data_IF_488301201478
#
_entry.id   IF_488301201478
#
_cell.length_a   1.000
_cell.length_b   1.000
_cell.length_c   1.000
_cell.angle_alpha   90.00
_cell.angle_beta   90.00
_cell.angle_gamma   90.00
#
_symmetry.space_group_name_H-M   'P 1'
#
loop_
_entity.id
_entity.type
_entity.pdbx_description
1 polymer ?
#
# COMPACT_ATOMS: atom_id res chain seq x y z
N UNK A 1 4.84 41.43 0.71
CA UNK A 1 4.05 40.92 -0.22
C UNK A 1 4.12 39.39 -0.49
N UNK A 2 5.29 38.83 -0.33
CA UNK A 2 5.41 36.99 -0.72
C UNK A 2 4.77 35.99 0.55
N UNK A 3 5.03 36.71 1.92
CA UNK A 3 4.37 36.00 3.13
C UNK A 3 2.49 36.17 2.79
N UNK A 4 1.77 37.26 1.99
CA UNK A 4 0.48 36.88 1.72
C UNK A 4 0.28 36.22 0.99
N UNK A 5 1.11 35.91 -0.42
CA UNK A 5 0.32 34.91 -1.44
C UNK A 5 1.05 33.58 -0.71
N UNK A 6 1.98 33.05 -0.52
CA UNK A 6 2.07 32.19 0.08
C UNK A 6 0.79 31.70 1.20
N UNK A 7 0.16 32.33 2.31
CA UNK A 7 -1.04 32.29 2.88
C UNK A 7 -2.32 32.01 2.16
N UNK A 8 -2.18 32.64 1.04
CA UNK A 8 -3.54 32.39 0.12
C UNK A 8 -3.57 30.79 -0.63
N UNK A 9 -1.93 30.80 -1.09
CA UNK A 9 -2.22 29.29 -1.70
C UNK A 9 -2.34 28.56 -0.72
N UNK A 10 -1.93 28.24 0.52
CA UNK A 10 -1.84 27.17 1.65
C UNK A 10 -3.74 27.00 1.60
N UNK A 11 -4.40 28.22 1.84
CA UNK A 11 -5.93 28.34 1.85
C UNK A 11 -6.53 27.79 0.83
N UNK A 12 -6.18 28.03 -0.03
CA UNK A 12 -6.39 27.50 -1.52
C UNK A 12 -6.78 26.36 -1.80
N UNK A 13 -5.52 25.35 -1.16
CA UNK A 13 -5.48 23.84 -1.46
C UNK A 13 -6.32 23.45 -0.24
N UNK A 14 -6.32 23.74 0.87
CA UNK A 14 -7.25 23.61 1.57
C UNK A 14 -8.90 23.37 1.49
N UNK A 15 -9.14 24.57 0.63
CA UNK A 15 -10.78 24.64 0.50
C UNK A 15 -10.68 23.94 -0.58
N UNK A 16 -10.15 24.00 -2.01
CA UNK A 16 -10.26 23.02 -3.21
C UNK A 16 -10.22 21.53 -2.61
N UNK A 17 -9.24 20.87 -1.70
CA UNK A 17 -9.90 19.50 -0.68
C UNK A 17 -11.30 19.19 -0.33
N UNK A 18 -11.94 20.34 0.88
CA UNK A 18 -12.56 20.21 1.55
C UNK A 18 -14.05 20.62 0.51
N UNK A 19 -13.81 21.26 -0.79
CA UNK A 19 -15.02 21.30 -1.70
C UNK A 19 -14.94 20.08 -2.16
N UNK A 20 -14.21 19.59 -2.75
CA UNK A 20 -13.88 18.00 -3.95
C UNK A 20 -14.34 17.28 -2.63
N UNK A 21 -14.44 16.73 -1.61
CA UNK A 21 -14.81 16.01 -0.28
C UNK A 21 -16.58 16.28 -0.16
N UNK A 22 -17.19 17.63 -0.44
CA UNK A 22 -18.53 18.26 -0.33
C UNK A 22 -18.97 17.59 -1.11
N UNK A 23 -18.38 18.03 -2.84
CA UNK A 23 -18.91 17.69 -3.84
C UNK A 23 -18.73 16.37 -4.11
N UNK A 24 -18.44 15.37 -3.83
CA UNK A 24 -18.19 14.23 -4.57
C UNK A 24 -19.13 13.14 -3.50
N UNK A 25 -19.23 13.81 -2.24
CA UNK A 25 -20.13 13.28 -1.57
C UNK A 25 -20.91 13.00 -1.25
N UNK A 26 -21.60 14.19 -1.73
CA UNK A 26 -23.48 15.17 -2.63
C UNK A 26 -23.21 13.83 -3.70
N UNK A 27 -22.43 14.51 -4.68
CA UNK A 27 -22.58 13.57 -6.44
C UNK A 27 -22.83 12.03 -6.16
N UNK A 28 -22.39 11.17 -4.76
CA UNK A 28 -22.88 9.72 -4.64
C UNK A 28 -24.42 9.89 -3.96
N UNK A 29 -24.84 10.64 -3.44
CA UNK A 29 -26.79 10.18 -3.59
C UNK A 29 -27.34 10.73 -4.63
N UNK A 30 -26.93 12.05 -5.54
CA UNK A 30 -27.48 12.13 -6.83
C UNK A 30 -27.51 11.10 -7.64
N UNK A 31 -26.14 10.45 -7.94
CA UNK A 31 -26.02 10.03 -8.89
C UNK A 31 -26.81 8.32 -8.38
N UNK A 32 -26.68 8.07 -7.18
CA UNK A 32 -27.21 7.02 -6.92
C UNK A 32 -28.50 6.65 -7.13
N UNK A 33 -29.33 7.96 -6.57
CA UNK A 33 -30.75 8.08 -6.99
C UNK A 33 -30.79 8.42 -8.69
N UNK A 34 -30.55 8.41 -9.22
CA UNK A 34 -30.02 8.52 -11.13
C UNK A 34 -30.38 7.25 -11.61
N UNK A 35 -29.48 6.25 -10.78
CA UNK A 35 -29.01 5.03 -11.09
C UNK A 35 -30.22 4.44 -10.80
N UNK A 36 -31.04 4.45 -9.41
CA UNK A 36 -31.95 3.92 -9.56
C UNK A 36 -33.32 3.94 -10.57
N UNK A 37 -33.38 5.29 -10.87
CA UNK A 37 -34.75 5.43 -11.58
C UNK A 37 -34.10 5.00 -13.07
N UNK A 38 -33.08 4.88 -13.33
CA UNK A 38 -32.97 4.18 -14.83
C UNK A 38 -33.25 2.41 -14.58
N UNK A 39 -33.53 1.88 -13.48
CA UNK A 39 -34.03 0.33 -13.31
C UNK A 39 -34.96 0.12 -13.82
N UNK A 40 -35.56 -0.76 -14.15
CA UNK A 40 -36.80 -1.11 -14.71
C UNK A 40 -37.57 -1.86 -13.38
N UNK A 41 -38.89 -1.50 -12.85
CA UNK A 41 -39.47 -1.98 -11.34
C UNK A 41 -39.14 -0.23 -10.82
N UNK A 42 -38.99 0.55 -10.85
CA UNK A 42 -38.96 2.02 -10.23
C UNK A 42 -38.81 1.70 -8.57
N UNK A 43 -37.70 1.16 -8.55
CA UNK A 43 -37.25 1.07 -6.60
C UNK A 43 -37.22 2.15 -5.64
N UNK A 44 -37.91 3.52 -6.47
CA UNK A 44 -37.90 4.82 -5.79
C UNK A 44 -39.63 4.96 -5.48
N UNK A 45 -40.41 3.96 -6.28
CA UNK A 45 -41.80 4.29 -6.26
C UNK A 45 -42.54 4.57 -5.15
N UNK A 46 -41.63 3.52 -4.11
CA UNK A 46 -42.47 3.97 -2.91
C UNK A 46 -42.06 5.14 -1.90
N UNK A 47 -41.02 6.08 -2.22
CA UNK A 47 -40.80 6.45 -1.89
C UNK A 47 -41.72 7.85 -1.42
N UNK A 48 -42.37 8.35 -0.46
CA UNK A 48 -42.76 9.79 -0.53
C UNK A 48 -41.88 11.06 -0.67
N UNK A 49 -42.14 12.28 -1.30
CA UNK A 49 -41.40 13.47 -1.45
C UNK A 49 -41.03 13.84 -0.42
N UNK A 50 -41.92 13.64 1.00
CA UNK A 50 -40.87 14.05 2.21
C UNK A 50 -39.88 13.66 2.75
N UNK A 51 -40.00 12.14 2.42
CA UNK A 51 -38.70 11.05 2.96
C UNK A 51 -37.49 11.41 1.69
N UNK A 52 -37.63 11.47 0.61
CA UNK A 52 -36.58 11.67 -0.29
C UNK A 52 -35.97 13.43 0.11
N UNK A 53 -36.98 14.40 0.59
CA UNK A 53 -36.08 15.74 1.28
C UNK A 53 -35.77 15.23 2.28
N UNK A 54 -36.30 14.37 3.26
CA UNK A 54 -35.71 14.29 4.41
C UNK A 54 -34.01 13.18 4.30
N UNK A 55 -34.32 12.64 3.30
CA UNK A 55 -33.02 12.21 3.23
C UNK A 55 -31.65 12.88 2.35
N UNK A 56 -32.42 13.76 1.39
CA UNK A 56 -31.29 14.57 1.00
C UNK A 56 -30.59 15.36 1.94
N UNK A 57 -31.62 16.22 2.83
CA UNK A 57 -31.10 17.06 3.77
C UNK A 57 -29.90 16.67 5.01
N UNK A 58 -30.51 15.32 5.61
CA UNK A 58 -29.37 14.35 6.06
C UNK A 58 -28.55 14.29 5.34
N UNK A 59 -28.36 13.70 4.32
CA UNK A 59 -26.97 12.94 3.55
C UNK A 59 -26.19 14.58 3.52
N UNK A 60 -27.19 16.01 3.10
CA UNK A 60 -26.03 17.11 3.06
C UNK A 60 -25.66 17.69 4.73
N UNK A 61 -26.17 17.59 5.37
CA UNK A 61 -25.77 17.55 6.89
C UNK A 61 -24.31 17.02 7.12
N UNK A 62 -24.61 14.98 7.00
CA UNK A 62 -23.57 14.06 7.63
C UNK A 62 -22.54 14.83 6.17
N UNK A 63 -22.76 15.51 5.06
CA UNK A 63 -21.41 15.71 4.25
C UNK A 63 -21.06 16.78 5.06
N UNK A 64 -21.25 17.59 5.89
CA UNK A 64 -20.60 19.22 6.18
C UNK A 64 -19.90 18.42 7.68
N UNK A 65 -20.75 18.06 8.26
CA UNK A 65 -19.99 17.23 9.50
C UNK A 65 -18.95 16.40 9.38
N UNK A 66 -19.04 15.25 8.05
CA UNK A 66 -17.84 14.33 7.96
C UNK A 66 -16.75 15.21 7.45
N UNK A 67 -16.92 16.80 6.55
CA UNK A 67 -15.54 17.51 6.25
C UNK A 67 -15.38 18.15 7.65
N UNK A 68 -15.82 18.36 8.43
CA UNK A 68 -15.71 19.10 9.90
C UNK A 68 -14.35 17.95 10.40
N UNK A 69 -15.09 16.81 10.42
CA UNK A 69 -14.24 15.60 10.92
C UNK A 69 -13.11 15.66 10.35
N UNK A 70 -12.76 15.69 8.80
CA UNK A 70 -11.68 15.47 7.90
C UNK A 70 -10.70 16.94 8.44
N UNK A 71 -11.13 18.03 8.53
CA UNK A 71 -10.57 19.16 9.21
C UNK A 71 -10.05 19.19 10.37
N UNK A 72 -10.86 18.74 11.47
CA UNK A 72 -10.78 19.29 12.95
C UNK A 72 -9.79 18.06 12.97
N UNK A 73 -10.18 16.81 13.50
CA UNK A 73 -10.11 15.68 13.65
C UNK A 73 -8.67 14.67 12.89
N UNK A 74 -8.99 14.85 11.60
CA UNK A 74 -8.10 13.99 10.76
C UNK A 74 -7.33 14.35 9.91
N UNK A 75 -7.24 16.14 10.37
CA UNK A 75 -6.37 16.96 9.76
C UNK A 75 -5.98 17.13 8.32
N UNK A 76 -7.03 16.12 7.42
CA UNK A 76 -6.39 16.07 6.14
C UNK A 76 -6.28 17.02 5.22
N UNK A 77 -7.12 18.37 5.43
CA UNK A 77 -6.41 19.79 4.62
C UNK A 77 -5.28 20.30 4.95
N UNK A 78 -4.97 19.80 6.41
CA UNK A 78 -3.47 20.44 6.82
C UNK A 78 -2.18 19.96 6.95
N UNK A 79 -2.40 18.42 7.12
CA UNK A 79 -1.17 17.65 6.77
C UNK A 79 -1.33 16.37 5.83
N UNK A 80 0.03 16.12 5.52
CA UNK A 80 0.09 15.48 3.81
C UNK A 80 0.45 14.13 4.75
N UNK A 81 -0.32 13.30 4.05
CA UNK A 81 -0.26 11.82 4.67
C UNK A 81 0.00 10.88 2.99
N UNK A 82 0.55 9.72 3.71
CA UNK A 82 1.07 8.75 2.84
C UNK A 82 -0.22 8.25 1.93
N UNK A 83 -0.46 8.11 0.91
CA UNK A 83 -1.99 7.73 0.20
C UNK A 83 -2.84 6.69 0.59
N UNK A 84 -1.99 5.40 1.35
CA UNK A 84 -2.85 4.19 1.65
C UNK A 84 -3.39 4.75 3.45
N UNK A 85 -2.65 5.50 4.05
CA UNK A 85 -3.22 5.73 5.09
C UNK A 85 -4.23 6.59 5.22
N UNK A 86 -4.18 8.09 4.43
CA UNK A 86 -5.51 8.91 4.21
C UNK A 86 -6.40 7.85 3.32
N UNK A 87 -6.89 6.74 2.51
CA UNK A 87 -7.58 6.26 1.93
C UNK A 87 -8.16 5.47 3.01
N UNK A 88 -7.38 5.19 4.02
CA UNK A 88 -7.95 4.24 5.28
C UNK A 88 -8.71 4.91 6.12
N UNK A 89 -8.00 6.13 6.65
CA UNK A 89 -9.10 6.93 7.45
C UNK A 89 -10.74 7.67 6.62
N UNK A 90 -10.41 8.04 5.48
CA UNK A 90 -11.38 8.22 4.33
C UNK A 90 -12.38 7.18 4.71
N UNK A 91 -11.93 5.68 4.53
CA UNK A 91 -12.97 4.55 4.25
C UNK A 91 -13.97 4.16 5.46
N UNK A 92 -12.33 4.38 6.71
CA UNK A 92 -13.36 4.28 8.27
C UNK A 92 -14.43 5.50 8.55
N UNK A 93 -13.94 6.76 8.03
CA UNK A 93 -15.04 7.34 8.17
C UNK A 93 -16.31 7.70 7.49
N UNK A 94 -15.97 6.89 6.17
CA UNK A 94 -17.78 7.05 5.30
C UNK A 94 -18.04 5.64 5.54
N UNK A 95 -17.65 4.50 6.70
CA UNK A 95 -18.34 3.44 6.90
C UNK A 95 -18.85 4.05 8.24
N UNK A 96 -18.29 4.68 8.87
CA UNK A 96 -18.73 5.13 10.39
C UNK A 96 -20.28 6.16 9.99
N UNK A 97 -20.07 7.00 9.13
CA UNK A 97 -21.02 8.20 8.32
C UNK A 97 -21.92 7.03 7.72
N UNK A 98 -22.08 6.03 7.38
CA UNK A 98 -23.19 5.35 6.78
C UNK A 98 -24.32 4.56 7.78
N UNK A 99 -23.23 4.15 9.28
CA UNK A 99 -24.30 3.58 10.10
C UNK A 99 -24.93 4.31 10.81
N UNK A 100 -24.25 5.63 10.70
CA UNK A 100 -25.25 6.91 11.70
C UNK A 100 -26.42 7.60 10.44
N UNK A 101 -26.01 7.24 9.18
CA UNK A 101 -27.19 7.79 8.50
C UNK A 101 -28.27 6.60 8.34
N UNK A 102 -27.71 4.98 8.44
CA UNK A 102 -28.61 4.14 8.03
C UNK A 102 -29.17 4.34 9.76
N UNK A 103 -29.23 4.79 11.17
CA UNK A 103 -29.96 4.81 12.36
C UNK A 103 -30.59 6.01 12.01
N UNK A 104 -30.64 7.00 11.68
CA UNK A 104 -31.20 8.41 11.15
C UNK A 104 -32.03 7.83 10.65
N UNK A 105 -31.76 7.42 9.41
CA UNK A 105 -33.59 6.55 8.67
C UNK A 105 -34.50 5.69 9.60
N UNK A 106 -33.55 4.57 10.38
CA UNK A 106 -34.40 4.24 11.34
C UNK A 106 -35.31 4.79 12.43
N UNK A 107 -34.29 5.53 12.84
CA UNK A 107 -35.43 6.41 14.06
C UNK A 107 -36.21 7.18 13.69
N UNK A 108 -36.38 8.08 12.12
CA UNK A 108 -37.23 8.86 11.65
C UNK A 108 -38.34 7.74 11.15
N UNK A 109 -38.21 6.62 11.23
CA UNK A 109 -39.27 5.76 10.52
C UNK A 109 -39.80 5.83 8.96
N UNK A 110 -38.70 6.57 8.00
CA UNK A 110 -39.07 6.91 6.77
C UNK A 110 -38.69 5.57 5.92
N UNK A 111 -39.52 5.49 4.83
CA UNK A 111 -39.81 4.74 3.99
C UNK A 111 -38.56 4.72 3.14
N UNK A 112 -36.97 4.22 3.08
CA UNK A 112 -36.33 4.30 2.34
C UNK A 112 -35.59 3.15 1.21
N UNK A 113 -35.87 3.21 0.35
CA UNK A 113 -35.09 1.42 -0.54
C UNK A 113 -33.43 1.91 -0.20
N UNK A 114 -33.34 0.49 0.36
CA UNK A 114 -32.28 0.10 0.74
C UNK A 114 -31.17 0.34 -0.50
N UNK A 115 -31.26 -0.13 -1.43
CA UNK A 115 -30.99 0.17 -2.43
C UNK A 115 -30.10 1.08 -2.79
N UNK A 116 -30.87 2.46 -2.58
CA UNK A 116 -30.19 3.59 -2.83
C UNK A 116 -29.30 3.76 -1.59
N UNK A 117 -29.79 3.89 -0.46
CA UNK A 117 -28.36 3.51 0.79
C UNK A 117 -27.34 2.76 0.53
N UNK A 118 -27.58 1.70 0.13
CA UNK A 118 -26.17 0.70 -0.07
C UNK A 118 -25.36 1.61 -1.45
N UNK A 119 -26.15 1.97 -2.54
CA UNK A 119 -25.22 2.49 -3.60
C UNK A 119 -25.20 3.81 -3.03
N UNK A 120 -25.43 4.59 -2.54
CA UNK A 120 -24.91 5.93 -2.20
C UNK A 120 -23.49 5.35 -1.42
N UNK A 121 -23.51 4.99 -0.40
CA UNK A 121 -21.93 4.86 0.57
C UNK A 121 -21.00 4.12 -0.26
N UNK A 122 -21.56 3.11 -1.10
CA UNK A 122 -20.60 2.38 -1.98
C UNK A 122 -19.90 3.62 -2.61
N UNK A 123 -20.65 4.26 -3.45
CA UNK A 123 -20.45 5.01 -4.57
C UNK A 123 -19.93 6.06 -3.68
N UNK A 124 -20.17 6.74 -2.56
CA UNK A 124 -18.75 7.78 -1.60
C UNK A 124 -17.94 7.35 -1.74
N UNK A 125 -17.45 6.27 -1.16
CA UNK A 125 -16.22 4.71 -1.19
C UNK A 125 -15.20 5.17 -2.12
N UNK A 126 -15.88 5.39 -3.71
CA UNK A 126 -15.26 5.42 -4.14
C UNK A 126 -14.47 6.68 -5.04
N UNK A 127 -16.09 7.89 -4.57
CA UNK A 127 -15.96 9.43 -5.40
C UNK A 127 -15.39 9.89 -4.69
N UNK A 128 -15.19 10.21 -3.21
CA UNK A 128 -14.13 11.21 -2.23
C UNK A 128 -12.86 10.33 -2.51
N UNK A 129 -12.24 9.49 -2.70
CA UNK A 129 -11.05 9.15 -3.06
C UNK A 129 -10.57 9.94 -4.47
N UNK A 130 -11.45 10.00 -5.39
CA UNK A 130 -11.46 9.71 -6.60
C UNK A 130 -11.01 11.33 -6.48
N UNK A 131 -12.27 12.36 -6.14
CA UNK A 131 -12.44 13.82 -6.48
C UNK A 131 -11.08 14.24 -5.71
N UNK A 132 -10.30 13.47 -4.60
CA UNK A 132 -8.89 14.02 -4.03
C UNK A 132 -7.80 13.63 -4.70
N UNK A 133 -8.14 12.71 -5.65
CA UNK A 133 -6.68 12.85 -6.45
C UNK A 133 -6.89 13.50 -7.82
N UNK A 134 -8.16 13.57 -8.10
CA UNK A 134 -8.26 14.73 -9.30
C UNK A 134 -7.88 16.11 -8.87
N UNK A 135 -8.20 16.81 -7.66
CA UNK A 135 -8.02 18.03 -7.17
C UNK A 135 -6.36 17.98 -7.05
N UNK A 136 -5.92 16.76 -6.04
CA UNK A 136 -4.15 17.13 -6.46
C UNK A 136 -3.62 16.82 -7.22
N UNK A 137 -3.98 16.37 -8.60
CA UNK A 137 -3.22 16.05 -9.83
C UNK A 137 -3.74 17.44 -10.93
N UNK A 138 -4.42 18.49 -10.36
CA UNK A 138 -4.61 19.63 -10.95
C UNK A 138 -3.63 20.67 -10.27
N UNK A 139 -3.84 20.70 -8.92
CA UNK A 139 -3.06 21.19 -8.13
C UNK A 139 -1.61 21.14 -8.50
N UNK A 140 -0.80 19.79 -8.70
CA UNK A 140 0.22 19.37 -8.84
C UNK A 140 0.57 19.91 -10.30
N UNK A 141 -0.01 19.77 -11.30
CA UNK A 141 -0.08 20.17 -12.75
C UNK A 141 0.35 22.11 -12.85
N UNK A 142 -0.73 22.85 -11.83
CA UNK A 142 -0.29 23.99 -11.57
C UNK A 142 0.58 24.29 -10.85
N UNK A 143 1.63 23.50 -10.25
CA UNK A 143 2.73 24.06 -9.58
C UNK A 143 2.03 24.47 -7.92
N UNK A 144 1.06 24.24 -7.39
CA UNK A 144 0.49 24.82 -6.08
C UNK A 144 0.67 23.33 -5.27
N UNK A 145 0.65 22.03 -5.78
CA UNK A 145 0.88 20.69 -4.84
C UNK A 145 1.92 20.73 -4.23
N UNK A 146 3.70 21.22 -4.75
CA UNK A 146 4.53 20.84 -4.27
C UNK A 146 4.85 21.86 -3.17
N UNK A 147 5.24 21.26 -1.97
CA UNK A 147 6.02 22.07 -0.52
C UNK A 147 7.09 22.07 -0.65
N UNK A 148 7.81 23.02 -0.90
CA UNK A 148 9.35 22.79 -0.48
C UNK A 148 9.36 22.32 0.55
N UNK A 149 11.20 21.10 1.31
CA UNK A 149 10.83 20.57 1.97
C UNK A 149 12.25 20.26 2.69
N UNK A 150 13.11 20.46 3.97
CA UNK A 150 14.39 20.94 4.01
C UNK A 150 14.24 19.40 4.96
N UNK A 151 15.38 18.43 4.79
CA UNK A 151 15.70 17.97 5.73
C UNK A 151 16.67 17.60 6.60
N UNK A 152 16.69 17.64 7.78
CA UNK A 152 17.83 18.07 9.06
C UNK A 152 18.26 16.90 9.22
N UNK A 153 19.27 16.63 9.08
CA UNK A 153 20.25 15.41 8.94
C UNK A 153 20.39 15.21 7.66
N UNK A 154 21.89 14.40 7.24
CA UNK A 154 22.89 14.14 6.06
C UNK A 154 23.13 12.15 5.99
N UNK A 155 23.01 11.82 7.42
CA UNK A 155 23.02 10.32 7.35
C UNK A 155 22.11 9.21 6.78
N UNK A 156 22.35 8.28 7.46
CA UNK A 156 21.09 7.11 6.90
C UNK A 156 19.90 7.02 6.91
N UNK A 157 19.65 7.50 8.11
CA UNK A 157 18.11 8.01 7.98
C UNK A 157 17.60 9.19 7.57
N UNK A 158 18.50 10.48 7.13
CA UNK A 158 17.48 11.47 6.24
C UNK A 158 17.80 10.63 4.84
N UNK A 159 18.48 9.59 4.33
CA UNK A 159 18.51 9.26 2.85
C UNK A 159 17.54 8.18 3.04
N UNK A 160 17.01 7.43 3.76
CA UNK A 160 15.79 6.34 4.06
C UNK A 160 14.63 7.15 3.98
N UNK A 161 14.50 8.77 4.86
CA UNK A 161 13.29 9.52 4.86
C UNK A 161 12.93 10.05 3.27
N UNK A 162 14.55 10.49 2.85
CA UNK A 162 14.59 11.01 1.06
C UNK A 162 14.14 10.13 0.35
N UNK A 163 14.14 8.52 0.40
CA UNK A 163 13.91 7.28 -0.43
C UNK A 163 11.92 7.41 -0.40
N UNK A 164 11.75 7.16 1.31
CA UNK A 164 10.31 6.98 1.87
C UNK A 164 9.73 8.14 0.77
N UNK A 165 9.81 9.38 0.81
CA UNK A 165 9.45 10.82 0.53
C UNK A 165 8.84 10.46 -0.83
N UNK A 166 9.99 9.92 -1.83
CA UNK A 166 10.13 10.10 -3.17
C UNK A 166 9.05 8.62 -3.46
N UNK A 167 8.67 7.13 -2.69
CA UNK A 167 8.07 6.50 -3.00
C UNK A 167 6.47 7.13 -2.76
N UNK A 168 6.38 8.09 -2.26
CA UNK A 168 4.59 8.41 -2.05
C UNK A 168 4.72 10.08 -2.66
N UNK A 169 4.92 10.17 -4.29
CA UNK A 169 5.20 11.63 -4.75
C UNK A 169 3.36 11.88 -4.47
N UNK A 170 2.62 11.00 -4.16
CA UNK A 170 1.26 12.11 -3.84
C UNK A 170 1.19 12.85 -3.03
N UNK A 171 2.37 12.99 -2.12
CA UNK A 171 2.11 13.92 -0.82
C UNK A 171 3.05 14.84 -1.19
N UNK A 172 3.28 14.99 -2.50
CA UNK A 172 3.66 16.35 -3.03
C UNK A 172 5.01 16.74 -2.54
N UNK A 173 5.96 16.66 -1.19
CA UNK A 173 7.04 17.02 -0.81
C UNK A 173 7.96 17.27 -1.81
N UNK A 174 8.85 18.44 -2.17
CA UNK A 174 9.97 18.36 -2.94
C UNK A 174 11.01 18.81 -1.98
N UNK A 175 12.32 17.99 -1.72
CA UNK A 175 13.24 17.81 -0.92
C UNK A 175 14.41 18.82 -1.69
N UNK A 176 14.40 20.56 -1.42
CA UNK A 176 15.59 21.22 -1.75
C UNK A 176 16.38 21.03 -1.23
N UNK A 177 16.78 20.44 0.23
CA UNK A 177 18.04 20.22 0.43
C UNK A 177 18.49 19.60 1.65
N UNK A 178 19.05 18.79 1.90
CA UNK A 178 19.81 18.53 3.25
C UNK A 178 20.90 19.08 4.32
N UNK A 179 20.18 19.35 5.15
CA UNK A 179 21.51 20.20 6.28
C UNK A 179 21.99 19.03 7.18
N UNK A 180 23.42 18.88 6.84
CA UNK A 180 24.66 18.23 8.02
C UNK A 180 24.63 18.86 8.82
N UNK A 181 24.07 18.11 10.30
CA UNK A 181 24.50 18.60 11.72
C UNK A 181 25.62 18.63 12.13
N UNK A 182 26.64 18.00 11.99
CA UNK A 182 27.85 17.35 12.30
C UNK A 182 29.20 18.03 11.56
N UNK A 183 28.26 18.33 10.20
CA UNK A 183 30.05 18.51 9.11
C UNK A 183 30.51 17.04 8.38
N UNK A 184 30.17 16.60 8.93
CA UNK A 184 30.67 15.19 9.07
C UNK A 184 30.41 14.84 7.41
N UNK A 185 29.28 14.90 6.94
CA UNK A 185 29.32 14.11 5.42
C UNK A 185 30.11 14.64 4.28
N UNK A 186 31.23 14.17 3.55
CA UNK A 186 32.18 14.98 3.07
C UNK A 186 31.13 15.21 1.63
N UNK A 187 29.90 14.61 1.32
CA UNK A 187 29.35 15.09 -0.40
C UNK A 187 29.29 15.82 -0.32
N UNK A 188 29.49 16.76 -1.04
CA UNK A 188 28.35 18.35 -1.74
C UNK A 188 26.76 17.95 -1.56
N UNK A 189 26.45 16.70 -2.13
CA UNK A 189 24.78 16.48 -2.42
C UNK A 189 24.62 15.42 -2.38
N UNK A 190 23.64 14.98 -2.06
CA UNK A 190 23.22 14.08 -1.67
C UNK A 190 21.87 13.55 -2.82
N UNK A 191 21.92 12.59 -3.50
CA UNK A 191 20.61 11.97 -4.45
C UNK A 191 20.43 13.35 -5.50
N UNK A 192 21.71 13.87 -5.82
CA UNK A 192 21.55 15.45 -6.55
C UNK A 192 21.08 16.98 -5.95
N UNK A 193 20.71 17.00 -4.38
CA UNK A 193 19.90 17.83 -3.67
C UNK A 193 21.50 18.05 -2.70
N UNK A 194 21.45 19.35 -2.87
CA UNK A 194 22.94 19.72 -2.04
C UNK A 194 22.44 19.50 -0.29
N UNK A 195 23.89 19.54 0.25
CA UNK A 195 24.51 19.71 1.45
C UNK A 195 24.54 20.73 1.67
N UNK A 196 23.44 21.54 2.68
CA UNK A 196 23.93 22.60 3.44
C UNK A 196 24.94 22.17 4.36
N UNK A 197 25.21 23.18 5.01
CA UNK A 197 26.67 23.19 6.54
C UNK A 197 26.55 24.37 7.19
N UNK A 198 26.22 25.01 6.54
CA UNK A 198 26.19 26.89 6.71
C UNK A 198 24.35 26.82 7.48
N UNK A 199 24.30 27.11 8.53
CA UNK A 199 23.22 28.03 9.15
C UNK A 199 22.62 29.09 8.72
N UNK A 200 23.24 29.80 8.35
CA UNK A 200 22.83 30.76 7.63
C UNK A 200 22.39 31.08 6.12
N UNK A 201 23.26 30.15 5.53
CA UNK A 201 22.55 29.41 3.95
C UNK A 201 21.43 28.57 4.11
N UNK A 202 20.78 27.57 4.85
CA UNK A 202 19.73 27.72 5.71
C UNK A 202 18.32 28.53 5.24
N UNK A 203 18.73 29.39 6.16
CA UNK A 203 17.35 30.12 6.56
C UNK A 203 17.26 31.04 5.36
N UNK A 204 18.11 31.89 4.22
CA UNK A 204 17.89 31.89 3.03
C UNK A 204 17.26 31.03 2.07
N UNK A 205 16.62 29.89 2.04
CA UNK A 205 16.01 29.05 1.60
C UNK A 205 14.95 28.79 1.99
N UNK A 206 14.93 29.70 3.68
CA UNK A 206 13.04 29.04 3.99
C UNK A 206 11.77 30.34 3.71
N UNK A 207 10.66 29.64 3.61
CA UNK A 207 10.12 30.51 3.49
C UNK A 207 8.86 30.19 4.53
N UNK A 208 7.68 30.79 5.03
CA UNK A 208 6.59 30.33 5.67
C UNK A 208 5.90 29.28 5.82
N UNK A 209 5.78 28.57 4.32
CA UNK A 209 5.15 26.96 3.79
C UNK A 209 6.30 26.38 3.91
N UNK A 210 7.69 26.17 3.92
CA UNK A 210 8.26 25.24 4.10
C UNK A 210 8.30 24.85 5.34
N UNK A 211 8.17 22.81 4.76
CA UNK A 211 8.21 21.84 5.92
C UNK A 211 10.04 21.30 6.39
N UNK A 212 10.12 21.22 7.23
CA UNK A 212 11.17 20.93 7.75
C UNK A 212 10.86 18.86 8.17
N UNK A 213 11.99 18.09 8.16
CA UNK A 213 11.86 16.86 8.21
C UNK A 213 13.23 16.44 9.23
N UNK A 214 12.86 16.86 10.66
CA UNK A 214 14.19 16.36 11.10
C UNK A 214 14.15 14.71 11.45
N UNK A 215 15.42 13.87 11.09
CA UNK A 215 15.94 13.07 10.40
C UNK A 215 17.07 12.35 10.33
N UNK A 216 17.67 12.86 12.50
CA UNK A 216 18.90 12.79 12.28
C UNK A 216 19.32 11.00 12.96
N UNK A 217 20.46 10.73 12.90
CA UNK A 217 20.70 9.35 13.54
C UNK A 217 20.49 9.26 15.33
N UNK A 218 20.47 8.11 15.64
CA UNK A 218 20.19 7.78 16.79
C UNK A 218 21.12 8.54 17.87
N UNK A 219 22.62 8.67 17.36
CA UNK A 219 23.58 8.87 18.28
C UNK A 219 23.65 10.51 18.25
N UNK A 220 23.03 10.96 17.00
CA UNK A 220 22.71 12.48 16.85
C UNK A 220 21.36 13.12 17.67
N UNK A 221 20.99 12.78 18.92
CA UNK A 221 19.50 13.01 18.86
C UNK A 221 19.58 14.08 19.75
N UNK A 222 20.75 14.50 20.42
CA UNK A 222 21.13 16.09 20.83
C UNK A 222 20.77 17.18 19.84
N UNK A 223 21.36 16.71 18.85
CA UNK A 223 21.16 17.73 18.14
C UNK A 223 19.82 17.88 17.04
N UNK A 224 18.58 16.94 17.34
CA UNK A 224 17.31 17.02 17.27
C UNK A 224 16.54 17.40 17.99
N UNK A 225 17.10 18.26 19.45
CA UNK A 225 16.16 18.56 20.40
C UNK A 225 16.92 20.41 20.26
N UNK A 226 17.75 20.52 19.51
CA UNK A 226 18.47 21.51 19.43
C UNK A 226 17.92 22.63 18.49
N UNK A 227 17.69 21.52 17.09
CA UNK A 227 17.07 21.87 16.03
C UNK A 227 15.74 22.22 15.89
N UNK A 228 14.85 21.10 17.07
CA UNK A 228 13.32 21.13 17.05
C UNK A 228 13.41 22.84 17.61
N UNK A 229 14.36 23.10 18.89
CA UNK A 229 14.15 24.36 19.56
C UNK A 229 14.20 25.31 18.60
N UNK A 230 15.47 25.83 17.60
CA UNK A 230 15.41 26.39 16.83
C UNK A 230 14.93 26.56 15.73
N UNK A 231 13.68 25.76 14.98
CA UNK A 231 12.72 25.50 14.69
C UNK A 231 11.59 26.44 15.16
N UNK A 232 11.21 26.06 16.42
CA UNK A 232 10.30 26.83 17.52
C UNK A 232 10.24 27.90 17.01
N UNK A 233 11.64 28.56 17.77
CA UNK A 233 12.97 29.77 17.48
C UNK A 233 11.79 30.80 16.29
N UNK A 234 12.58 30.38 14.95
CA UNK A 234 12.09 30.77 13.93
C UNK A 234 10.58 30.49 13.70
N UNK A 235 9.84 30.19 14.56
CA UNK A 235 8.18 30.21 14.30
C UNK A 235 7.78 28.88 13.24
N UNK A 236 8.61 28.18 12.38
CA UNK A 236 8.56 27.03 11.78
C UNK A 236 7.51 26.68 11.97
N UNK A 237 6.19 26.10 11.46
CA UNK A 237 4.73 25.37 11.89
C UNK A 237 4.36 24.31 11.16
N UNK A 238 5.89 23.96 10.01
CA UNK A 238 5.77 22.91 9.76
C UNK A 238 6.81 21.70 9.78
N UNK A 239 6.70 21.31 10.80
CA UNK A 239 7.66 20.51 11.33
C UNK A 239 7.07 19.15 11.59
N UNK A 240 8.14 18.02 11.03
CA UNK A 240 8.35 16.74 11.09
C UNK A 240 9.12 15.80 11.85
N UNK A 241 9.56 14.78 12.71
CA UNK A 241 10.36 14.18 13.30
C UNK A 241 10.44 12.67 12.84
N UNK A 242 11.35 12.29 11.83
CA UNK A 242 11.38 10.46 11.61
C UNK A 242 12.45 9.99 12.24
N UNK A 243 11.61 9.65 13.41
CA UNK A 243 12.89 8.76 14.64
C UNK A 243 13.40 7.76 14.30
N UNK A 244 15.30 7.23 14.50
CA UNK A 244 15.42 6.52 13.91
C UNK A 244 15.03 5.18 15.21
N UNK A 245 13.60 4.42 14.63
CA UNK A 245 12.89 3.09 15.47
C UNK A 245 13.45 2.09 14.40
N UNK A 246 14.34 1.78 14.02
CA UNK A 246 14.60 0.54 13.14
C UNK A 246 14.08 -0.72 13.94
N UNK A 247 13.63 -1.60 13.12
CA UNK A 247 13.35 -3.19 13.64
C UNK A 247 12.14 -2.96 14.30
N UNK A 248 11.35 -1.90 15.10
CA UNK A 248 10.03 -1.34 15.71
C UNK A 248 9.12 -1.98 14.63
N UNK A 249 8.31 -3.03 15.33
CA UNK A 249 6.74 -2.69 14.70
C UNK A 249 6.03 -1.67 15.19
N UNK A 250 5.28 -0.81 13.36
CA UNK A 250 5.14 0.52 14.02
C UNK A 250 3.51 0.49 13.74
N UNK A 251 3.37 -0.68 13.00
CA UNK A 251 1.02 -0.94 12.26
C UNK A 251 0.72 -1.68 13.57
N UNK A 252 -0.55 -0.88 14.33
CA UNK A 252 -0.90 -1.35 15.63
C UNK A 252 0.11 -0.99 17.17
N UNK A 253 1.11 0.34 17.14
CA UNK A 253 1.74 0.44 18.13
C UNK A 253 0.95 1.64 18.46
N UNK A 254 0.37 1.71 19.35
CA UNK A 254 0.07 3.13 20.66
C UNK A 254 0.62 3.48 21.52
N UNK A 255 0.85 4.81 21.25
CA UNK A 255 1.82 5.77 21.86
C UNK A 255 1.45 6.47 23.10
N UNK A 256 1.85 6.21 24.00
CA UNK A 256 1.16 6.91 25.40
C UNK A 256 2.50 7.60 25.75
N UNK A 257 2.25 8.37 26.82
CA UNK A 257 3.38 9.87 27.33
C UNK A 257 3.35 9.30 28.92
N UNK A 258 4.43 9.70 29.73
CA UNK A 258 4.24 10.09 30.81
C UNK A 258 3.78 11.11 31.29
N UNK A 259 3.09 11.77 31.99
CA UNK A 259 2.75 13.34 32.08
C UNK A 259 4.35 13.80 32.89
N UNK A 260 4.89 14.48 32.89
CA UNK A 260 5.74 15.42 33.44
C UNK A 260 7.26 14.91 33.51
N UNK A 261 7.20 13.57 32.23
CA UNK A 261 8.82 13.25 31.94
C UNK A 261 8.28 12.74 30.40
N UNK A 262 9.95 13.13 29.87
CA UNK A 262 10.35 13.09 28.57
C UNK A 262 10.16 11.65 28.16
N UNK A 263 9.38 10.78 28.59
CA UNK A 263 9.05 9.11 28.54
C UNK A 263 7.97 8.95 27.42
N UNK A 264 8.06 8.39 26.43
CA UNK A 264 7.19 7.78 25.54
C UNK A 264 7.59 6.28 25.49
N UNK A 265 5.89 5.90 25.65
CA UNK A 265 5.78 4.60 25.74
C UNK A 265 5.26 3.67 24.52
N UNK A 266 5.72 2.94 23.68
CA UNK A 266 5.32 2.74 22.43
C UNK A 266 4.50 1.02 23.25
N UNK A 267 3.24 0.66 22.87
CA UNK A 267 3.03 -0.22 22.98
C UNK A 267 3.01 -1.43 21.80
N UNK A 268 4.24 -2.22 21.85
CA UNK A 268 4.17 -3.08 20.65
C UNK A 268 3.47 -4.26 20.13
N UNK A 269 2.30 -4.67 19.56
CA UNK A 269 1.56 -5.41 19.28
C UNK A 269 1.95 -6.44 17.92
N UNK A 270 2.20 -7.64 18.18
CA UNK A 270 2.07 -8.81 17.12
C UNK A 270 0.63 -9.41 16.73
N UNK A 271 0.35 -8.53 15.81
CA UNK A 271 -1.36 -8.59 15.28
C UNK A 271 -1.39 -10.24 14.52
N UNK A 272 -0.13 -10.77 13.88
CA UNK A 272 -0.88 -12.13 13.71
C UNK A 272 -1.03 -13.05 14.53
N UNK A 273 0.14 -12.51 16.17
CA UNK A 273 -0.32 -13.57 17.41
C UNK A 273 -1.68 -13.68 17.73
N UNK A 274 -2.19 -12.59 17.49
CA UNK A 274 -4.18 -12.66 17.74
C UNK A 274 -4.94 -13.69 17.15
N UNK A 275 -5.68 -14.19 18.12
CA UNK A 275 -6.85 -14.77 17.40
C UNK A 275 -7.41 -14.59 16.77
N UNK A 276 -7.99 -13.44 16.74
CA UNK A 276 -9.25 -12.95 15.81
C UNK A 276 -8.79 -12.05 15.14
N UNK A 277 -7.37 -11.41 14.60
CA UNK A 277 -6.69 -11.39 13.78
C UNK A 277 -6.22 -12.62 12.61
N UNK A 278 -5.77 -13.73 13.31
CA UNK A 278 -5.69 -14.66 12.39
C UNK A 278 -7.21 -15.28 11.32
N UNK A 279 -8.44 -15.27 12.66
CA UNK A 279 -9.48 -15.50 12.17
C UNK A 279 -9.63 -14.50 10.69
N UNK A 280 -9.45 -13.39 10.77
CA UNK A 280 -10.28 -12.00 10.12
C UNK A 280 -9.41 -12.58 8.77
N UNK A 281 -8.10 -12.59 8.91
CA UNK A 281 -6.92 -13.00 7.34
C UNK A 281 -7.56 -14.15 7.05
N UNK A 282 -7.51 -15.65 7.75
CA UNK A 282 -8.36 -16.75 6.86
C UNK A 282 -9.77 -16.53 6.00
N UNK A 283 -10.74 -15.68 6.70
CA UNK A 283 -11.88 -16.03 6.26
C UNK A 283 -11.54 -14.48 4.89
N UNK A 284 -10.80 -13.97 4.78
CA UNK A 284 -10.44 -13.06 3.99
C UNK A 284 -9.75 -13.62 3.03
N UNK A 285 -9.04 -14.93 3.19
CA UNK A 285 -8.03 -15.41 2.04
C UNK A 285 -8.96 -16.42 1.79
N UNK A 286 -10.15 -17.01 2.35
CA UNK A 286 -11.08 -18.21 2.07
C UNK A 286 -11.68 -17.54 0.39
N UNK A 287 -12.36 -15.64 1.27
CA UNK A 287 -13.37 -15.55 0.54
C UNK A 287 -12.87 -15.14 -0.79
N UNK A 288 -11.61 -14.31 -0.63
CA UNK A 288 -11.32 -13.74 -1.43
C UNK A 288 -10.10 -14.84 -2.94
N UNK A 289 -9.65 -16.06 -2.72
CA UNK A 289 -9.39 -17.40 -3.22
C UNK A 289 -10.76 -17.63 -4.06
N UNK A 290 -11.85 -17.97 -3.24
CA UNK A 290 -13.00 -18.82 -3.72
C UNK A 290 -13.36 -17.64 -4.39
N UNK A 291 -13.96 -16.28 -4.62
CA UNK A 291 -13.99 -14.99 -5.25
C UNK A 291 -13.16 -15.32 -6.59
N UNK A 292 -12.23 -15.29 -6.66
CA UNK A 292 -11.29 -15.43 -7.70
C UNK A 292 -11.54 -16.51 -8.42
N UNK A 293 -11.44 -17.90 -8.02
CA UNK A 293 -11.88 -18.81 -8.35
C UNK A 293 -12.83 -18.94 -9.21
N UNK A 294 -14.42 -18.86 -8.82
CA UNK A 294 -15.31 -18.27 -9.03
C UNK A 294 -15.53 -17.46 -10.93
N UNK A 295 -14.81 -16.48 -10.79
CA UNK A 295 -14.74 -15.45 -11.40
C UNK A 295 -13.60 -15.93 -12.55
N UNK A 296 -12.48 -16.42 -12.34
CA UNK A 296 -11.85 -17.28 -13.39
C UNK A 296 -12.03 -18.44 -13.86
N UNK A 297 -12.99 -19.30 -13.02
CA UNK A 297 -13.09 -20.64 -13.65
C UNK A 297 -12.96 -21.53 -14.91
N UNK A 298 -14.05 -20.24 -15.93
CA UNK A 298 -14.19 -21.01 -17.53
C UNK A 298 -12.23 -20.41 -18.17
N UNK A 299 -11.67 -19.56 -17.04
CA UNK A 299 -10.18 -19.59 -18.00
C UNK A 299 -9.85 -20.61 -17.64
N UNK A 300 -9.87 -21.16 -16.29
CA UNK A 300 -8.81 -22.02 -15.32
C UNK A 300 -9.20 -23.43 -16.47
N UNK A 301 -10.43 -23.85 -16.75
CA UNK A 301 -10.58 -24.94 -17.57
C UNK A 301 -10.02 -24.76 -19.15
N UNK A 302 -10.22 -24.37 -19.99
CA UNK A 302 -9.43 -23.98 -20.80
C UNK A 302 -8.00 -24.09 -20.58
N UNK A 303 -7.15 -23.29 -19.64
CA UNK A 303 -6.18 -23.52 -19.23
C UNK A 303 -5.39 -24.82 -19.24
N UNK A 304 -6.06 -25.39 -18.47
CA UNK A 304 -6.11 -26.58 -17.47
C UNK A 304 -6.05 -28.13 -18.79
N UNK A 305 -7.23 -27.61 -19.63
CA UNK A 305 -7.38 -28.57 -21.09
C UNK A 305 -6.36 -27.67 -21.96
N UNK A 306 -5.58 -26.52 -22.28
CA UNK A 306 -4.69 -26.56 -23.20
C UNK A 306 -3.31 -27.18 -22.85
N UNK A 307 -2.99 -26.82 -21.19
CA UNK A 307 -1.81 -27.66 -20.57
C UNK A 307 -1.86 -29.23 -20.50
N UNK A 308 -3.07 -29.57 -20.32
CA UNK A 308 -3.45 -31.78 -20.37
C UNK A 308 -2.70 -31.77 -22.17
N UNK A 309 -2.88 -31.00 -22.92
CA UNK A 309 -2.89 -31.62 -24.36
C UNK A 309 -1.92 -32.38 -24.97
N UNK A 310 -0.87 -32.25 -24.24
CA UNK A 310 1.04 -32.87 -24.26
C UNK A 310 0.35 -34.38 -23.26
N UNK A 311 -0.53 -34.73 -22.77
CA UNK A 311 -1.41 -36.19 -21.97
C UNK A 311 -0.34 -36.23 -20.84
N UNK A 312 0.06 -35.08 -20.66
CA UNK A 312 0.60 -34.98 -18.73
C UNK A 312 -0.06 -34.01 -18.12
N UNK A 313 -0.25 -34.34 -16.31
CA UNK A 313 -0.37 -33.40 -15.96
C UNK A 313 0.02 -32.15 -15.58
N UNK A 314 -1.68 -31.46 -15.79
CA UNK A 314 -1.84 -29.74 -16.13
C UNK A 314 -0.67 -29.25 -14.82
N UNK A 315 -1.18 -29.89 -13.42
CA UNK A 315 -0.63 -29.13 -12.64
C UNK A 315 0.77 -29.92 -11.32
N UNK A 316 1.45 -28.90 -11.11
CA UNK A 316 2.63 -29.72 -10.30
C UNK A 316 2.83 -29.71 -9.23
N UNK A 317 3.10 -29.77 -8.38
CA UNK A 317 3.76 -29.33 -6.84
C UNK A 317 4.90 -29.27 -6.99
N UNK A 318 5.80 -27.87 -6.45
CA UNK A 318 7.03 -27.65 -5.86
C UNK A 318 6.98 -27.57 -4.26
N UNK A 319 8.14 -28.66 -3.88
CA UNK A 319 8.23 -28.47 -2.38
C UNK A 319 8.50 -26.75 -1.55
N UNK A 320 7.78 -26.39 -0.91
CA UNK A 320 8.03 -25.16 -0.34
C UNK A 320 7.87 -25.32 1.53
N UNK A 321 8.52 -24.39 1.89
CA UNK A 321 8.47 -24.44 3.33
C UNK A 321 7.42 -23.55 3.64
N UNK A 322 6.62 -23.45 4.65
CA UNK A 322 5.48 -22.53 5.37
C UNK A 322 5.60 -22.43 6.49
N UNK A 323 3.87 -22.47 7.17
CA UNK A 323 3.88 -21.76 8.21
C UNK A 323 4.59 -22.91 9.28
N UNK A 324 5.15 -22.42 10.49
CA UNK A 324 5.74 -22.91 11.41
C UNK A 324 6.49 -23.98 10.82
N UNK A 325 7.67 -23.80 10.02
CA UNK A 325 8.59 -24.84 9.16
C UNK A 325 7.60 -26.14 8.50
N UNK A 326 6.31 -25.88 8.08
CA UNK A 326 5.92 -26.91 7.57
C UNK A 326 6.03 -26.72 6.28
N UNK A 327 6.68 -28.42 5.68
CA UNK A 327 6.57 -28.44 4.03
C UNK A 327 5.09 -28.59 3.37
N UNK A 328 5.13 -27.73 2.45
CA UNK A 328 3.68 -28.09 1.14
C UNK A 328 3.77 -27.98 -0.48
N UNK A 329 3.35 -28.75 -0.81
CA UNK A 329 3.29 -28.66 -2.37
C UNK A 329 2.74 -27.29 -2.76
N UNK A 330 3.40 -26.07 -2.89
CA UNK A 330 2.84 -24.97 -3.72
C UNK A 330 2.65 -25.15 -5.75
N UNK A 331 1.18 -25.52 -5.53
CA UNK A 331 0.80 -25.73 -7.01
C UNK A 331 1.13 -24.94 -7.78
N UNK A 332 1.74 -25.36 -9.33
CA UNK A 332 1.79 -24.47 -10.25
C UNK A 332 0.97 -25.01 -11.70
N UNK A 333 0.53 -24.40 -12.59
CA UNK A 333 0.47 -24.88 -14.20
C UNK A 333 1.85 -25.12 -14.99
N UNK A 334 2.21 -26.52 -15.32
CA UNK A 334 3.00 -27.28 -15.70
C UNK A 334 3.48 -26.28 -17.32
N UNK A 335 4.40 -25.30 -17.14
CA UNK A 335 4.57 -24.65 -18.46
C UNK A 335 5.83 -25.53 -19.33
N UNK A 336 6.45 -26.67 -18.62
CA UNK A 336 7.97 -26.98 -19.86
C UNK A 336 7.06 -28.75 -19.91
N UNK A 337 7.63 -28.97 -20.83
CA UNK A 337 7.59 -30.55 -21.36
C UNK A 337 7.48 -31.64 -20.65
N UNK A 338 6.59 -32.90 -20.77
CA UNK A 338 6.70 -33.95 -19.87
C UNK A 338 7.97 -34.65 -19.06
N UNK A 339 8.88 -35.05 -20.35
CA UNK A 339 10.21 -35.03 -20.40
C UNK A 339 11.36 -34.18 -19.96
N UNK A 340 11.51 -32.98 -19.28
CA UNK A 340 11.94 -31.89 -19.02
C UNK A 340 13.13 -31.99 -18.62
N UNK A 341 13.31 -33.37 -17.73
CA UNK A 341 14.59 -33.81 -17.19
C UNK A 341 15.78 -34.24 -17.89
N UNK A 342 14.87 -35.20 -19.23
CA UNK A 342 15.68 -35.70 -20.51
C UNK A 342 16.42 -34.94 -21.40
N UNK A 343 15.18 -33.23 -21.47
CA UNK A 343 15.67 -32.70 -22.46
C UNK A 343 16.99 -31.92 -22.01
N UNK A 344 16.48 -31.42 -20.57
CA UNK A 344 17.86 -30.84 -19.89
C UNK A 344 18.78 -31.84 -19.67
N UNK A 345 19.30 -32.55 -19.91
CA UNK A 345 20.36 -33.17 -19.84
C UNK A 345 20.81 -33.35 -20.68
N UNK A 346 20.44 -33.70 -22.28
CA UNK A 346 20.37 -33.74 -23.51
C UNK A 346 20.92 -32.15 -23.79
N UNK A 347 20.55 -30.90 -23.40
CA UNK A 347 20.94 -29.60 -23.95
C UNK A 347 22.21 -29.63 -22.81
N UNK A 348 22.51 -30.05 -21.74
CA UNK A 348 23.13 -29.45 -21.18
C UNK A 348 24.80 -30.60 -21.60
N UNK A 349 24.59 -31.35 -22.59
CA UNK A 349 25.42 -32.60 -22.38
C UNK A 349 25.92 -31.84 -24.48
N UNK A 350 24.86 -31.49 -25.36
CA UNK A 350 25.24 -31.00 -26.30
C UNK A 350 25.62 -29.40 -26.61
N UNK A 351 25.59 -28.14 -25.45
CA UNK A 351 25.28 -26.95 -25.81
C UNK A 351 26.28 -26.59 -24.31
N UNK A 352 27.58 -26.45 -24.63
CA UNK A 352 28.49 -25.92 -23.92
C UNK A 352 28.02 -24.46 -23.20
N UNK A 353 27.47 -23.64 -24.11
CA UNK A 353 27.26 -22.35 -23.45
C UNK A 353 26.04 -22.30 -23.15
N UNK A 354 25.11 -22.86 -23.21
CA UNK A 354 23.75 -23.59 -22.38
C UNK A 354 24.59 -23.95 -20.64
N UNK A 355 25.31 -25.02 -20.95
CA UNK A 355 26.07 -25.65 -19.29
C UNK A 355 26.76 -24.72 -18.73
N UNK A 356 27.03 -23.44 -19.05
CA UNK A 356 27.90 -22.20 -18.53
C UNK A 356 26.71 -21.48 -17.65
N UNK A 357 25.89 -21.25 -18.65
CA UNK A 357 24.89 -20.32 -18.10
C UNK A 357 23.91 -21.44 -16.91
N UNK A 358 23.87 -22.67 -17.19
CA UNK A 358 23.05 -23.67 -16.08
C UNK A 358 24.12 -23.10 -14.91
N UNK A 359 25.26 -23.95 -14.83
CA UNK A 359 25.91 -23.22 -13.42
C UNK A 359 26.05 -22.34 -13.13
N UNK A 360 26.06 -21.51 -13.89
CA UNK A 360 26.07 -20.14 -13.21
C UNK A 360 24.52 -19.48 -12.41
N UNK A 361 23.15 -19.71 -13.02
CA UNK A 361 21.98 -19.04 -12.53
C UNK A 361 20.97 -20.40 -12.52
N UNK A 362 21.16 -21.55 -12.67
CA UNK A 362 20.12 -22.27 -12.73
C UNK A 362 19.32 -22.50 -13.75
N UNK A 363 19.23 -21.62 -14.64
CA UNK A 363 18.53 -21.17 -15.54
C UNK A 363 18.84 -21.03 -16.60
N UNK A 364 18.15 -20.55 -18.08
CA UNK A 364 18.75 -21.00 -19.43
C UNK A 364 17.49 -19.30 -19.57
N UNK A 365 18.04 -19.12 -20.65
CA UNK A 365 17.62 -17.70 -21.88
C UNK A 365 16.68 -18.33 -22.62
N UNK A 366 17.20 -19.24 -23.16
CA UNK A 366 15.97 -19.79 -24.25
C UNK A 366 15.72 -21.41 -23.93
N UNK A 367 15.09 -21.59 -22.68
CA UNK A 367 14.89 -23.29 -22.28
C UNK A 367 13.93 -23.71 -23.52
N UNK A 368 14.57 -24.52 -24.21
CA UNK A 368 14.00 -25.68 -25.02
C UNK A 368 12.77 -26.47 -24.52
N UNK A 369 12.76 -26.95 -22.30
CA UNK A 369 11.65 -27.06 -22.16
C UNK A 369 10.31 -26.78 -21.96
N UNK A 370 10.48 -25.47 -22.04
CA UNK A 370 9.54 -24.27 -22.01
C UNK A 370 8.06 -24.27 -23.36
N UNK A 371 7.47 -25.55 -23.04
CA UNK A 371 6.08 -25.35 -24.07
C UNK A 371 5.80 -23.86 -24.24
N UNK A 372 4.66 -23.54 -25.85
CA UNK A 372 4.26 -21.91 -26.74
C UNK A 372 3.51 -21.89 -25.17
N UNK A 373 2.55 -22.81 -24.93
CA UNK A 373 1.73 -22.09 -23.66
C UNK A 373 2.27 -21.89 -22.57
N UNK A 374 3.31 -22.80 -22.05
CA UNK A 374 4.22 -22.64 -20.85
C UNK A 374 4.67 -20.98 -21.31
N UNK A 375 4.95 -20.54 -22.01
CA UNK A 375 6.30 -19.07 -22.21
C UNK A 375 4.76 -18.24 -21.95
N UNK A 376 3.43 -18.58 -22.36
CA UNK A 376 1.84 -17.31 -22.62
C UNK A 376 2.20 -17.45 -20.91
N UNK A 377 1.78 -18.79 -20.53
CA UNK A 377 1.29 -18.55 -19.00
C UNK A 377 2.43 -17.55 -18.17
N UNK A 378 3.81 -18.51 -18.24
CA UNK A 378 4.87 -17.81 -17.45
C UNK A 378 4.56 -16.21 -17.56
N UNK A 379 4.74 -15.63 -18.48
CA UNK A 379 4.70 -14.03 -19.36
C UNK A 379 3.30 -13.50 -18.40
N UNK A 380 2.12 -14.11 -18.28
CA UNK A 380 1.20 -13.29 -17.43
C UNK A 380 1.07 -13.83 -16.32
N UNK A 381 1.76 -14.77 -15.78
CA UNK A 381 2.11 -15.17 -14.19
C UNK A 381 0.40 -16.26 -13.94
N UNK A 382 -0.06 -16.58 -15.15
CA UNK A 382 -1.50 -17.39 -14.67
C UNK A 382 -0.65 -18.77 -14.28
N UNK A 383 0.30 -19.13 -14.76
CA UNK A 383 1.34 -20.60 -14.17
C UNK A 383 0.92 -20.90 -12.56
N UNK A 384 0.90 -19.33 -11.64
CA UNK A 384 0.65 -19.66 -10.32
C UNK A 384 -0.89 -19.61 -10.01
N UNK A 385 -1.80 -19.61 -10.86
CA UNK A 385 -3.41 -19.84 -10.57
C UNK A 385 -3.74 -20.69 -9.51
N UNK A 386 -2.79 -22.05 -10.05
CA UNK A 386 -3.69 -23.24 -8.70
C UNK A 386 -3.08 -22.99 -7.38
N UNK A 387 -2.19 -21.91 -7.11
CA UNK A 387 -2.00 -21.79 -5.57
C UNK A 387 -3.17 -21.11 -4.66
N UNK A 388 -4.07 -20.99 -5.68
CA UNK A 388 -5.67 -20.34 -4.82
C UNK A 388 -6.27 -21.46 -4.42
N UNK A 389 -5.77 -22.94 -4.71
CA UNK A 389 -5.92 -24.01 -3.99
C UNK A 389 -5.52 -24.35 -2.55
N UNK A 390 -3.80 -24.10 -2.69
CA UNK A 390 -3.11 -23.96 -1.41
C UNK A 390 -3.85 -22.64 -0.37
N UNK A 391 -4.12 -21.77 -0.97
CA UNK A 391 -4.49 -21.14 -0.47
C UNK A 391 -6.22 -21.05 0.51
N UNK A 392 -6.94 -21.75 0.00
CA UNK A 392 -8.49 -22.57 0.10
C UNK A 392 -7.53 -23.91 1.28
N UNK A 393 -6.84 -24.65 1.18
CA UNK A 393 -6.49 -25.64 1.98
C UNK A 393 -5.74 -24.88 3.10
N UNK A 394 -5.33 -23.74 3.07
CA UNK A 394 -5.13 -23.06 4.07
C UNK A 394 -3.56 -23.31 4.33
N UNK A 395 -2.49 -23.92 3.19
CA UNK A 395 -1.40 -24.04 3.34
C UNK A 395 -0.59 -22.42 2.82
N UNK A 396 -1.23 -21.71 2.12
CA UNK A 396 -1.15 -20.54 1.68
C UNK A 396 -2.25 -19.35 2.00
N UNK A 397 -1.85 -17.98 1.86
CA UNK A 397 -2.37 -16.64 2.13
C UNK A 397 -2.42 -16.63 0.58
N UNK A 398 -3.61 -14.97 0.57
CA UNK A 398 -3.11 -14.31 -0.53
C UNK A 398 -2.39 -13.21 -0.74
N UNK A 399 -1.74 -12.80 0.72
CA UNK A 399 -0.88 -12.17 0.60
C UNK A 399 -0.17 -12.27 2.20
N UNK A 400 1.33 -12.30 1.72
CA UNK A 400 2.59 -13.20 2.49
C UNK A 400 3.92 -12.96 2.29
N UNK A 401 4.87 -13.76 3.17
CA UNK A 401 6.42 -13.40 2.43
C UNK A 401 6.26 -14.72 1.52
N UNK A 402 7.03 -14.51 0.77
CA UNK A 402 7.04 -15.35 -0.98
C UNK A 402 7.38 -17.26 -0.49
N UNK A 403 6.88 -18.45 -0.70
CA UNK A 403 7.27 -19.72 -0.82
C UNK A 403 8.57 -19.59 -1.05
N UNK A 404 9.17 -20.19 -0.18
CA UNK A 404 10.77 -20.39 -0.22
C UNK A 404 10.98 -21.87 -0.19
N UNK A 405 12.30 -22.27 -0.78
CA UNK A 405 12.65 -23.65 -0.41
C UNK A 405 13.34 -24.06 0.66
N UNK A 406 14.04 -25.01 1.41
CA UNK A 406 14.43 -25.18 2.53
C UNK A 406 16.04 -24.66 2.39
N UNK A 407 17.09 -24.52 1.40
CA UNK A 407 17.38 -24.11 0.85
C UNK A 407 18.12 -22.38 0.74
N UNK A 408 17.06 -22.20 1.03
CA UNK A 408 16.90 -20.51 0.77
C UNK A 408 16.81 -19.92 2.04
N UNK A 409 15.90 -20.68 3.18
CA UNK A 409 16.17 -20.16 4.45
C UNK A 409 17.14 -19.88 5.07
N UNK A 410 18.42 -20.62 4.96
CA UNK A 410 19.52 -19.54 5.47
C UNK A 410 19.92 -17.98 5.00
N UNK A 411 19.63 -17.77 3.71
CA UNK A 411 19.30 -16.41 3.15
C UNK A 411 18.60 -15.34 4.50
N UNK A 412 17.61 -16.12 4.85
CA UNK A 412 16.69 -15.18 6.09
C UNK A 412 17.78 -14.93 8.02
N UNK A 413 18.99 -15.95 7.86
CA UNK A 413 20.00 -15.54 9.05
C UNK A 413 18.95 -15.27 10.04
N UNK A 414 18.65 -14.16 10.82
CA UNK A 414 18.26 -14.13 12.54
C UNK A 414 16.41 -13.43 11.92
N UNK A 415 16.11 -13.50 10.66
CA UNK A 415 14.74 -13.24 10.63
C UNK A 415 14.03 -14.20 9.83
N UNK A 416 14.59 -15.59 9.84
CA UNK A 416 14.17 -16.87 9.75
C UNK A 416 12.49 -17.30 10.56
N UNK A 417 12.91 -16.23 11.87
CA UNK A 417 11.18 -17.05 13.06
C UNK A 417 10.19 -16.06 12.32
N UNK A 418 10.54 -14.94 11.98
CA UNK A 418 9.30 -13.86 10.90
C UNK A 418 8.80 -14.30 9.77
N UNK A 419 9.70 -14.97 9.08
CA UNK A 419 9.34 -16.23 8.21
C UNK A 419 8.10 -17.04 8.50
N UNK A 420 8.58 -17.92 10.10
CA UNK A 420 7.88 -18.84 10.06
C UNK A 420 6.07 -18.64 10.86
N UNK A 421 6.18 -17.36 11.15
CA UNK A 421 5.23 -16.64 12.16
C UNK A 421 3.73 -16.56 10.93
N UNK A 422 3.99 -16.74 9.46
CA UNK A 422 2.88 -16.18 8.49
C UNK A 422 3.27 -17.37 7.09
N UNK A 423 1.76 -17.98 6.77
CA UNK A 423 1.57 -18.38 5.92
C UNK A 423 2.35 -17.65 4.58
N UNK A 424 3.13 -18.44 4.00
CA UNK A 424 3.34 -17.63 2.33
C UNK A 424 2.44 -17.25 1.54
N UNK A 425 2.58 -16.30 0.75
CA UNK A 425 1.86 -15.93 -0.02
C UNK A 425 1.72 -15.77 -1.54
N UNK A 426 0.45 -15.81 -2.37
CA UNK A 426 0.39 -15.43 -3.58
C UNK A 426 0.96 -14.33 -4.19
N UNK A 427 1.15 -13.61 -3.46
CA UNK A 427 1.42 -11.72 -3.42
C UNK A 427 2.53 -11.53 -1.85
N UNK A 428 3.13 -10.56 -2.40
CA UNK A 428 3.60 -10.44 -1.09
C UNK A 428 4.10 -8.71 -1.17
N UNK A 429 4.93 -8.17 0.05
CA UNK A 429 4.99 -6.99 -0.20
C UNK A 429 6.39 -6.29 -0.70
N UNK A 430 7.63 -6.92 -0.95
CA UNK A 430 8.93 -6.85 -1.95
C UNK A 430 8.00 -7.19 -3.40
N UNK A 431 7.21 -8.12 -4.02
CA UNK A 431 6.69 -8.46 -5.35
C UNK A 431 5.81 -7.00 -5.60
N UNK A 432 5.90 -6.30 -4.74
CA UNK A 432 5.20 -4.75 -4.99
C UNK A 432 6.12 -3.68 -5.25
N UNK A 433 6.85 -3.52 -4.34
CA UNK A 433 8.00 -2.83 -4.18
C UNK A 433 9.38 -2.70 -4.72
N UNK A 434 9.32 -3.69 -5.43
CA UNK A 434 11.05 -3.52 -6.45
C UNK A 434 11.12 -4.58 -7.21
N UNK A 435 10.59 -6.19 -7.41
CA UNK A 435 10.05 -7.09 -7.97
C UNK A 435 11.99 -7.69 -7.98
N UNK A 436 11.98 -7.75 -9.31
CA UNK A 436 13.78 -8.66 -9.56
C UNK A 436 14.98 -7.45 -9.62
N UNK A 437 14.28 -6.03 -9.62
CA UNK A 437 15.61 -5.27 -9.34
C UNK A 437 15.96 -5.08 -7.85
N UNK A 438 15.38 -5.90 -6.98
CA UNK A 438 15.62 -5.75 -5.16
C UNK A 438 16.74 -7.07 -5.01
N UNK A 439 17.64 -6.73 -4.43
CA UNK A 439 18.20 -7.83 -3.71
C UNK A 439 17.96 -9.03 -3.02
N UNK A 440 18.70 -9.81 -2.65
CA UNK A 440 17.81 -10.97 -1.70
C UNK A 440 17.35 -10.19 -0.57
N UNK A 441 18.18 -9.68 0.40
CA UNK A 441 18.58 -9.11 1.97
C UNK A 441 17.45 -8.04 2.01
N UNK A 442 17.01 -7.26 0.63
CA UNK A 442 16.44 -6.10 0.63
C UNK A 442 14.83 -6.89 0.90
N UNK A 443 14.42 -8.35 -0.16
CA UNK A 443 13.38 -9.47 0.20
C UNK A 443 13.09 -9.61 1.50
N UNK A 444 14.27 -10.19 1.91
CA UNK A 444 14.44 -10.25 3.64
C UNK A 444 13.53 -9.73 4.50
N UNK A 445 14.20 -8.48 3.75
CA UNK A 445 13.95 -7.32 4.94
C UNK A 445 12.33 -6.99 4.87
N UNK A 446 11.52 -6.48 3.74
CA UNK A 446 10.43 -6.65 3.37
C UNK A 446 9.61 -7.95 3.96
N UNK A 447 9.69 -9.02 3.23
CA UNK A 447 9.10 -10.48 3.99
C UNK A 447 9.14 -9.96 5.73
N UNK A 448 9.88 -9.93 6.40
CA UNK A 448 10.03 -9.32 7.80
C UNK A 448 9.45 -8.14 8.19
N UNK A 449 9.37 -7.24 7.47
CA UNK A 449 8.83 -5.82 7.75
C UNK A 449 7.12 -6.23 7.33
N UNK A 450 6.55 -6.95 6.55
CA UNK A 450 5.41 -7.51 6.64
C UNK A 450 4.62 -8.21 7.59
N UNK A 451 5.19 -9.23 7.87
CA UNK A 451 5.23 -9.83 9.50
C UNK A 451 5.25 -9.56 10.15
N UNK A 452 6.00 -8.12 10.51
CA UNK A 452 5.48 -7.38 11.97
C UNK A 452 4.97 -6.26 11.88
N UNK A 453 4.27 -5.69 10.40
CA UNK A 453 3.43 -4.78 10.37
C UNK A 453 2.19 -5.20 9.84
N UNK A 454 1.96 -6.57 9.89
CA UNK A 454 0.86 -7.13 9.56
C UNK A 454 -0.75 -6.23 9.91
N UNK A 455 -1.54 -6.33 8.93
CA UNK A 455 -2.84 -5.74 8.82
C UNK A 455 -3.61 -6.34 7.78
N UNK A 456 -4.93 -6.15 8.30
CA UNK A 456 -6.12 -6.44 6.91
C UNK A 456 -5.53 -5.21 5.83
N UNK A 457 -5.65 -4.41 6.14
CA UNK A 457 -5.16 -2.95 5.21
C UNK A 457 -4.43 -3.07 4.37
N UNK A 458 -3.34 -3.75 5.08
CA UNK A 458 -1.71 -3.59 4.13
C UNK A 458 -1.94 -4.91 3.03
N UNK A 459 -2.98 -5.82 3.75
CA UNK A 459 -2.84 -6.96 2.49
C UNK A 459 -4.25 -6.65 1.13
N UNK A 460 -4.96 -5.65 1.69
CA UNK A 460 -5.92 -4.96 0.48
C UNK A 460 -4.82 -4.16 -0.21
N UNK A 461 -4.03 -3.42 0.51
CA UNK A 461 -3.14 -2.33 -0.35
C UNK A 461 -2.37 -3.38 -1.49
N UNK A 462 -1.67 -3.89 -0.67
CA UNK A 462 -1.03 -5.09 -1.85
C UNK A 462 -1.13 -5.94 -2.98
N UNK A 463 -2.95 -6.23 -2.69
CA UNK A 463 -3.29 -6.65 -3.52
C UNK A 463 -3.99 -5.80 -4.64
N UNK A 464 -4.24 -4.60 -4.10
CA UNK A 464 -4.64 -3.70 -5.28
C UNK A 464 -2.94 -2.82 -6.17
N UNK A 465 -2.10 -3.05 -5.68
CA UNK A 465 -0.95 -2.56 -6.02
C UNK A 465 -0.07 -3.86 -7.05
N UNK A 466 -0.49 -5.31 -6.77
CA UNK A 466 -0.44 -6.70 -7.28
C UNK A 466 -1.41 -6.23 -8.76
N UNK A 467 -2.56 -5.79 -8.63
CA UNK A 467 -3.33 -6.15 -10.07
C UNK A 467 -2.40 -4.79 -10.66
N UNK A 468 -1.83 -3.51 -10.58
CA UNK A 468 -1.05 -2.72 -11.17
C UNK A 468 -0.33 -3.32 -11.52
N UNK A 469 0.63 -4.06 -10.73
CA UNK A 469 2.07 -4.73 -11.21
C UNK A 469 1.54 -6.06 -12.78
N UNK A 470 0.76 -6.67 -12.23
CA UNK A 470 0.32 -7.83 -13.51
C UNK A 470 -0.12 -7.11 -14.65
N UNK A 471 -0.61 -5.62 -14.48
CA UNK A 471 -1.41 -5.27 -16.08
C UNK A 471 -0.27 -4.66 -16.88
N UNK A 472 1.23 -4.08 -15.96
CA UNK A 472 1.77 -3.24 -16.67
C UNK A 472 3.16 -4.35 -17.46
N UNK A 473 3.11 -5.38 -16.56
CA UNK A 473 3.75 -6.88 -17.09
C UNK A 473 5.56 -6.37 -16.74
N UNK A 474 5.64 -5.66 -15.41
CA UNK A 474 6.98 -5.52 -15.15
C UNK A 474 7.39 -6.50 -14.64
N UNK A 475 8.86 -7.37 -14.86
CA UNK A 475 9.53 -8.30 -14.06
C UNK A 475 8.68 -9.87 -14.66
N UNK A 476 7.84 -10.11 -15.34
CA UNK A 476 7.65 -11.12 -15.88
C UNK A 476 8.57 -11.56 -16.92
N UNK A 477 9.38 -12.65 -16.65
CA UNK A 477 10.36 -13.45 -17.19
C UNK A 477 10.03 -14.97 -17.66
#
# INVERSE_FOLDING_TARGET
MRDIQFTFKGLLIKISLALSDLIFFNASLFIAILLMRSFPGNLLENMSAQDMQLKISTHIILSVICIGWFWVRLRHYTYRKPFWFELKEVFRSVLIFSVIDLSITALSKSEMSRWVWILTWLLALVLIPVGRAIVKRVLNRNGLWKKQTIIIGSGKNAEEAWMALQSEEVMGFDVIAFYDVDGTTPAPALFGIPVIREEAALWQLVNSETQFIVAVEFEQSHHRDIWLKNLAKHNCRSVSVIPSLRGVPLYGTDMAYIFSHEVMILRVSNNLAKRTSRFVKRAFDIVGALSIIVMLMPALAVLIFMVARDGGNPIYGHERVGLNGRKFKCLKFRSMVVNSKEVLEEVLRTDPAARAEWDKDFKLKNDPRITRIGHFIRKTSLDELPQLWNVVRGEMSLVGPRPVIEDELERYAGDVDYYFMAKPGMTGLWQVSGRNDVDYETRVYFDSWYVKNWSLWNDIAILFKTIGVVLKRDGAY
#
